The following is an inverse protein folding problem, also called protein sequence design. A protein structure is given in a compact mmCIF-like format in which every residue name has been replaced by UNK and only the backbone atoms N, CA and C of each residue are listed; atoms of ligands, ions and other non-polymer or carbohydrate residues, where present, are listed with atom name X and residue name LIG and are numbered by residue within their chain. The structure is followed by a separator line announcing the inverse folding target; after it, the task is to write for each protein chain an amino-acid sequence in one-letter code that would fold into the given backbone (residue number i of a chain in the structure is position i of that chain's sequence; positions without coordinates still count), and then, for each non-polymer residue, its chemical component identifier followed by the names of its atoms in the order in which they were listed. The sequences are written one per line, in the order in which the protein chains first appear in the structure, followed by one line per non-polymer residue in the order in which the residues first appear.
data_IF_246489064913
#
_entry.id   IF_246489064913
#
_cell.length_a   1.000
_cell.length_b   1.000
_cell.length_c   1.000
_cell.angle_alpha   90.00
_cell.angle_beta   90.00
_cell.angle_gamma   90.00
#
_symmetry.space_group_name_H-M   'P 1'
#
loop_
_entity.id
_entity.type
_entity.pdbx_description
1 polymer ?
#
# COMPACT_ATOMS: atom_id res chain seq x y z
N UNK A 1 -23.95 19.77 -32.24
CA UNK A 1 -22.29 19.62 -32.21
C UNK A 1 -22.59 19.61 -30.58
N UNK A 2 -22.08 18.53 -29.97
CA UNK A 2 -21.67 18.57 -28.48
C UNK A 2 -20.01 18.82 -28.04
N UNK A 3 -20.12 19.38 -26.74
CA UNK A 3 -18.64 19.95 -26.21
C UNK A 3 -17.42 19.01 -25.88
N UNK A 4 -16.29 18.78 -26.41
CA UNK A 4 -15.84 17.81 -26.08
C UNK A 4 -15.42 17.58 -24.47
N UNK A 5 -15.44 16.77 -23.80
CA UNK A 5 -14.88 16.94 -22.40
C UNK A 5 -13.62 17.17 -22.27
N UNK A 6 -13.65 18.25 -21.58
CA UNK A 6 -12.28 18.92 -21.53
C UNK A 6 -11.31 18.06 -20.83
N UNK A 7 -10.33 17.48 -21.09
CA UNK A 7 -9.25 16.50 -20.47
C UNK A 7 -8.20 17.41 -20.10
N UNK A 8 -8.62 17.44 -18.74
CA UNK A 8 -8.06 18.02 -17.57
C UNK A 8 -6.33 17.89 -17.44
N UNK A 9 -5.60 18.25 -18.64
CA UNK A 9 -4.23 18.12 -19.19
C UNK A 9 -3.27 18.77 -18.00
N UNK A 10 -3.43 19.39 -16.79
CA UNK A 10 -2.38 20.32 -16.41
C UNK A 10 -2.21 20.00 -14.70
N UNK A 11 -2.91 18.86 -14.39
CA UNK A 11 -1.57 18.11 -13.18
C UNK A 11 -1.09 17.07 -13.28
N UNK A 12 -0.68 16.60 -14.45
CA UNK A 12 0.68 15.56 -14.48
C UNK A 12 1.65 16.01 -14.27
N UNK A 13 2.52 15.16 -13.16
CA UNK A 13 3.61 15.12 -13.42
C UNK A 13 4.70 14.42 -12.34
N UNK A 14 3.77 13.48 -10.97
CA UNK A 14 4.49 12.76 -10.05
C UNK A 14 3.23 11.74 -9.73
N UNK A 15 2.03 11.81 -9.67
CA UNK A 15 1.26 11.26 -9.34
C UNK A 15 0.08 9.73 -10.32
N UNK A 16 0.45 9.02 -9.89
CA UNK A 16 -0.51 8.03 -10.83
C UNK A 16 -1.91 8.10 -10.65
N UNK A 17 -2.49 8.11 -11.91
CA UNK A 17 -3.72 8.02 -12.03
C UNK A 17 -4.50 7.27 -11.29
N UNK A 18 -5.74 7.58 -10.41
CA UNK A 18 -6.63 6.42 -9.59
C UNK A 18 -6.84 5.57 -10.31
N UNK A 19 -6.58 4.25 -10.07
CA UNK A 19 -7.32 2.95 -10.21
C UNK A 19 -8.85 2.77 -10.16
N UNK A 20 -9.55 2.48 -11.30
CA UNK A 20 -11.20 2.40 -11.55
C UNK A 20 -11.23 0.85 -11.67
N UNK A 21 -10.62 -0.15 -11.21
CA UNK A 21 -10.88 -1.61 -11.19
C UNK A 21 -10.22 -1.98 -12.60
N UNK A 22 -10.05 -1.02 -14.23
CA UNK A 22 -9.46 -1.46 -15.21
C UNK A 22 -8.09 -1.93 -15.16
N UNK A 23 -7.60 -2.66 -16.12
CA UNK A 23 -6.33 -2.44 -16.51
C UNK A 23 -5.17 -2.85 -15.25
N UNK A 24 -5.75 -3.69 -14.08
CA UNK A 24 -4.83 -4.05 -12.83
C UNK A 24 -3.77 -3.77 -13.22
N UNK A 25 -3.07 -4.98 -13.95
CA UNK A 25 -1.47 -5.34 -14.34
C UNK A 25 -1.05 -4.24 -14.63
N UNK A 26 -1.31 -3.05 -15.12
CA UNK A 26 -0.84 -1.63 -16.00
C UNK A 26 -0.73 -0.90 -14.60
N UNK A 27 -1.73 -1.04 -14.16
CA UNK A 27 -1.53 -0.15 -12.54
C UNK A 27 -0.72 -0.63 -11.38
N UNK A 28 -0.81 -1.58 -11.45
CA UNK A 28 0.61 -2.68 -10.61
C UNK A 28 1.58 -1.95 -10.42
N UNK A 29 2.08 -2.41 -12.04
CA UNK A 29 3.45 -1.80 -12.61
C UNK A 29 3.54 -0.51 -11.86
N UNK A 30 2.49 0.44 -12.25
CA UNK A 30 2.85 1.78 -12.11
C UNK A 30 2.68 2.08 -11.26
N UNK A 31 1.88 1.50 -10.56
CA UNK A 31 2.53 1.92 -8.25
C UNK A 31 3.32 1.40 -7.96
N UNK A 32 4.20 0.22 -8.37
CA UNK A 32 4.90 -0.35 -8.05
C UNK A 32 6.33 0.35 -8.13
N UNK A 33 6.08 1.37 -9.66
CA UNK A 33 7.58 1.90 -9.70
C UNK A 33 7.79 3.35 -9.65
N UNK A 34 6.30 4.16 -8.79
CA UNK A 34 5.59 4.79 -8.29
C UNK A 34 6.85 4.99 -6.98
N UNK A 35 6.22 3.70 -6.28
CA UNK A 35 6.53 3.69 -4.59
C UNK A 35 8.02 3.54 -4.61
N UNK A 36 8.74 2.93 -5.76
CA UNK A 36 10.16 2.55 -5.65
C UNK A 36 10.78 3.85 -6.08
N UNK A 37 10.36 5.19 -7.10
CA UNK A 37 10.87 6.37 -7.25
C UNK A 37 10.92 6.74 -5.74
N UNK A 38 9.57 6.73 -5.25
CA UNK A 38 9.50 8.09 -3.96
C UNK A 38 10.36 6.96 -2.99
N UNK A 39 10.52 6.12 -2.59
CA UNK A 39 11.67 4.83 -1.57
C UNK A 39 11.20 3.52 -1.30
N UNK A 40 12.33 3.01 -1.73
CA UNK A 40 12.32 1.58 -2.12
C UNK A 40 11.98 0.97 -0.54
N UNK A 41 12.52 1.36 0.45
CA UNK A 41 12.32 0.93 1.97
C UNK A 41 10.44 0.85 1.88
N UNK A 42 9.72 1.38 1.26
CA UNK A 42 8.32 1.33 1.51
C UNK A 42 7.73 0.08 0.64
N UNK A 43 7.97 -0.47 -0.21
CA UNK A 43 8.23 -1.62 -1.18
C UNK A 43 8.46 -2.84 -0.19
N UNK A 44 9.24 -2.63 0.59
CA UNK A 44 9.92 -3.76 1.34
C UNK A 44 8.48 -3.63 2.73
N UNK A 45 8.12 -2.82 2.99
CA UNK A 45 7.25 -2.42 4.07
C UNK A 45 5.73 -3.30 3.26
N UNK A 46 5.47 -2.94 1.84
CA UNK A 46 3.98 -3.65 1.48
C UNK A 46 4.76 -5.10 1.47
N UNK A 47 5.59 -5.80 1.33
CA UNK A 47 5.89 -7.15 0.90
C UNK A 47 5.94 -7.96 1.74
N UNK A 48 6.92 -7.29 2.61
CA UNK A 48 7.52 -8.37 4.26
C UNK A 48 7.23 -8.39 5.41
N UNK A 49 7.76 -6.53 5.37
CA UNK A 49 7.31 -6.38 7.33
C UNK A 49 5.94 -6.33 8.00
N UNK A 50 6.00 -7.03 9.20
CA UNK A 50 5.22 -7.07 9.43
C UNK A 50 4.78 -5.61 10.32
N UNK A 51 3.16 -5.52 9.74
CA UNK A 51 2.87 -4.03 10.54
C UNK A 51 3.42 -3.69 12.44
N UNK A 52 2.84 -4.92 13.15
CA UNK A 52 3.28 -4.56 13.90
C UNK A 52 4.42 -5.50 14.64
N UNK A 53 5.38 -4.95 15.04
CA UNK A 53 6.27 -5.31 15.53
C UNK A 53 6.64 -6.07 16.47
N UNK A 54 7.40 -7.68 16.55
CA UNK A 54 7.10 -8.36 17.35
C UNK A 54 8.72 -8.42 17.64
N UNK A 55 8.19 -9.35 19.05
CA UNK A 55 9.42 -10.14 19.64
C UNK A 55 9.20 -11.30 19.75
N UNK A 56 10.06 -12.41 19.61
CA UNK A 56 10.39 -13.83 20.14
C UNK A 56 10.84 -13.82 21.51
N UNK A 57 9.89 -14.35 22.07
CA UNK A 57 9.88 -15.08 23.46
C UNK A 57 9.59 -16.54 23.78
N UNK A 58 10.75 -17.14 24.46
CA UNK A 58 10.80 -18.24 24.77
C UNK A 58 11.78 -19.30 23.34
N UNK A 59 12.06 -20.68 24.11
CA UNK A 59 12.69 -21.90 23.32
C UNK A 59 11.50 -22.98 22.83
N UNK A 60 10.78 -23.16 21.68
CA UNK A 60 11.08 -22.56 20.26
C UNK A 60 10.73 -20.74 20.37
N UNK A 61 11.07 -20.25 19.51
CA UNK A 61 10.73 -18.65 19.73
C UNK A 61 9.35 -18.63 18.78
N UNK A 62 8.34 -18.35 19.72
CA UNK A 62 7.02 -17.59 19.61
C UNK A 62 7.19 -16.18 19.35
N UNK A 63 6.58 -15.72 18.07
CA UNK A 63 6.45 -14.31 17.78
C UNK A 63 5.26 -13.90 18.46
N UNK A 64 5.26 -13.00 19.07
CA UNK A 64 4.87 -11.69 20.21
C UNK A 64 4.41 -10.70 19.73
N UNK A 65 3.30 -10.06 19.75
CA UNK A 65 3.65 -8.00 19.51
C UNK A 65 3.92 -7.56 20.13
N UNK A 66 5.14 -6.46 20.00
CA UNK A 66 5.27 -5.78 21.14
C UNK A 66 4.39 -4.57 21.12
N UNK A 67 4.38 -4.70 22.87
CA UNK A 67 4.01 -3.52 23.05
C UNK A 67 4.59 -1.81 22.62
N UNK A 68 3.65 -1.06 22.68
CA UNK A 68 4.57 0.34 22.68
C UNK A 68 5.25 1.09 23.13
N UNK A 69 5.47 0.83 24.17
CA UNK A 69 6.45 0.80 25.52
C UNK A 69 7.97 -0.04 25.10
N UNK A 70 7.78 -0.73 24.32
CA UNK A 70 9.24 -1.53 23.72
C UNK A 70 9.33 -1.55 22.24
N UNK A 71 8.91 -0.26 21.81
CA UNK A 71 9.19 0.17 20.33
C UNK A 71 10.68 1.07 20.61
N UNK A 72 11.22 0.20 19.61
CA UNK A 72 12.60 1.06 19.85
C UNK A 72 12.64 2.24 17.81
N UNK A 73 13.52 2.61 18.19
CA UNK A 73 13.29 3.52 16.59
C UNK A 73 13.47 2.86 15.37
N UNK A 74 14.18 1.49 15.36
CA UNK A 74 13.16 1.10 13.97
C UNK A 74 11.96 0.63 13.38
N UNK A 75 11.36 -0.02 14.87
CA UNK A 75 9.77 -0.34 14.74
C UNK A 75 9.17 0.95 14.74
N UNK A 76 9.17 2.26 15.21
CA UNK A 76 8.51 2.98 14.76
C UNK A 76 8.98 4.07 13.51
N UNK A 77 9.84 3.60 12.93
CA UNK A 77 10.12 4.08 11.40
C UNK A 77 9.72 3.51 10.80
N UNK A 78 9.41 1.90 10.85
CA UNK A 78 8.65 0.79 9.92
C UNK A 78 7.18 1.67 9.79
N UNK A 79 6.56 1.49 11.27
CA UNK A 79 5.47 2.00 11.52
C UNK A 79 5.01 3.41 10.59
N UNK A 80 5.95 4.19 10.49
CA UNK A 80 5.97 5.74 9.81
C UNK A 80 5.58 5.45 8.35
N UNK A 81 6.64 4.69 7.97
CA UNK A 81 6.67 3.66 6.92
C UNK A 81 5.91 3.39 5.47
N UNK A 82 4.64 2.10 7.06
CA UNK A 82 3.76 1.58 6.36
C UNK A 82 2.64 2.63 6.54
N UNK A 83 2.32 4.31 7.26
CA UNK A 83 1.63 4.33 7.28
C UNK A 83 1.57 5.40 5.91
N UNK A 84 2.93 5.61 5.32
CA UNK A 84 3.21 6.40 4.18
C UNK A 84 2.84 5.46 2.82
N UNK A 85 3.30 4.27 2.86
CA UNK A 85 3.24 3.46 2.04
C UNK A 85 1.23 3.26 1.82
N UNK A 86 0.88 2.89 2.94
CA UNK A 86 -0.97 3.48 3.14
C UNK A 86 -1.47 4.58 2.59
N UNK A 87 -0.68 5.21 2.65
CA UNK A 87 -0.89 6.65 1.94
C UNK A 87 -1.21 7.10 0.51
N UNK A 88 0.25 6.46 -0.06
CA UNK A 88 0.35 6.13 -1.60
C UNK A 88 -0.90 5.44 -2.01
N UNK A 89 -1.02 3.75 -1.65
CA UNK A 89 -1.96 3.16 -2.03
C UNK A 89 -3.35 4.12 -2.20
N UNK A 90 -3.97 4.22 -0.86
CA UNK A 90 -5.26 5.04 -0.92
C UNK A 90 -5.67 6.23 -1.54
N UNK A 91 -4.55 6.96 -1.74
CA UNK A 91 -4.05 7.71 -2.92
C UNK A 91 -4.07 7.45 -4.35
N UNK A 92 -3.77 6.07 -4.63
CA UNK A 92 -3.81 5.93 -6.07
C UNK A 92 -4.90 5.00 -6.50
N UNK A 93 -5.82 4.19 -5.38
CA UNK A 93 -7.37 3.69 -5.92
C UNK A 93 -8.44 4.59 -5.88
N UNK A 94 -9.42 4.31 -6.66
CA UNK A 94 -10.45 4.95 -7.17
C UNK A 94 -11.50 4.81 -5.85
N UNK A 95 -12.90 5.16 -5.88
CA UNK A 95 -13.62 5.22 -4.95
C UNK A 95 -14.31 3.71 -4.68
N UNK A 96 -14.66 3.06 -6.07
CA UNK A 96 -15.49 1.87 -5.96
C UNK A 96 -14.14 0.61 -5.60
N UNK A 97 -12.75 1.12 -5.25
CA UNK A 97 -11.94 0.03 -4.67
C UNK A 97 -11.36 0.17 -3.76
N UNK A 98 -11.73 1.49 -2.88
CA UNK A 98 -11.37 2.09 -1.72
C UNK A 98 -12.43 1.25 -0.83
N UNK A 99 -13.93 0.68 -0.79
CA UNK A 99 -14.45 0.16 -0.27
C UNK A 99 -14.12 -1.35 -0.13
N UNK A 100 -13.51 -1.90 -0.75
CA UNK A 100 -12.65 -3.21 -0.61
C UNK A 100 -11.53 -3.15 0.17
N UNK A 101 -10.78 -2.26 0.28
CA UNK A 101 -9.73 -1.89 1.21
C UNK A 101 -10.38 -1.07 2.48
N UNK A 102 -10.93 -0.76 2.46
CA UNK A 102 -11.30 0.24 3.65
C UNK A 102 -10.92 -0.46 5.19
N UNK A 103 -11.05 -1.76 5.31
CA UNK A 103 -10.83 -2.05 6.12
C UNK A 103 -9.43 -2.73 6.97
N UNK A 104 -8.90 -2.58 5.67
CA UNK A 104 -7.55 -2.81 5.91
C UNK A 104 -6.25 -2.32 6.70
N UNK A 105 -5.71 -2.71 7.93
CA UNK A 105 -4.97 -1.85 8.38
C UNK A 105 -3.46 -1.56 8.44
N UNK A 106 -3.11 -2.33 7.10
CA UNK A 106 -1.50 -2.56 6.53
C UNK A 106 -1.54 -1.87 5.53
N UNK A 107 -0.27 -1.54 4.74
CA UNK A 107 -0.45 -1.07 3.37
C UNK A 107 -0.32 -2.48 2.69
N UNK A 108 0.44 -3.64 3.47
CA UNK A 108 0.56 -4.67 2.78
C UNK A 108 -0.81 -5.81 2.94
N UNK A 109 -1.62 -5.51 3.74
CA UNK A 109 -3.56 -6.02 3.45
C UNK A 109 -4.14 -5.28 2.18
N UNK A 110 -3.90 -3.96 2.08
CA UNK A 110 -4.38 -3.35 0.64
C UNK A 110 -3.76 -3.64 -0.28
N UNK A 111 -2.44 -3.75 -0.43
CA UNK A 111 -1.94 -4.35 -1.72
C UNK A 111 -2.22 -5.69 -2.04
N UNK A 112 -2.08 -6.95 -1.02
CA UNK A 112 -2.91 -8.24 -0.98
C UNK A 112 -4.19 -7.99 -1.39
N UNK A 113 -5.47 -7.26 -0.36
CA UNK A 113 -6.67 -7.46 -0.93
C UNK A 113 -7.10 -7.38 -2.22
N UNK A 114 -6.31 -6.01 -3.02
CA UNK A 114 -6.14 -5.48 -4.80
C UNK A 114 -5.41 -7.31 -5.23
N UNK A 115 -4.28 -7.59 -5.15
CA UNK A 115 -4.15 -8.20 -5.70
C UNK A 115 -5.14 -9.60 -5.83
N UNK A 116 -5.81 -9.78 -4.80
CA UNK A 116 -6.56 -11.19 -4.62
C UNK A 116 -8.04 -10.58 -5.64
N UNK A 117 -8.49 -9.36 -5.34
CA UNK A 117 -9.41 -8.93 -6.19
C UNK A 117 -9.40 -9.14 -7.51
N UNK A 118 -8.72 -8.94 -8.36
CA UNK A 118 -7.88 -8.81 -9.79
C UNK A 118 -7.23 -9.45 -10.34
N UNK A 119 -6.49 -10.52 -9.26
CA UNK A 119 -5.87 -11.83 -10.20
C UNK A 119 -6.02 -13.04 -9.73
N UNK A 120 -6.85 -13.09 -9.04
CA UNK A 120 -7.56 -14.57 -8.02
C UNK A 120 -6.53 -15.18 -7.02
N UNK A 121 -6.67 -16.31 -6.26
CA UNK A 121 -6.15 -16.84 -5.69
C UNK A 121 -6.50 -17.98 -6.57
N UNK A 122 -5.39 -18.73 -6.94
CA UNK A 122 -5.53 -20.37 -7.76
C UNK A 122 -5.58 -21.19 -6.59
#
# INVERSE_FOLDING_TARGET
MAVPPNFEERQFTYRPQRFNGQYYAWWKTRMHNFIMAEDSELWDVIYDRPFVPTKNLGEPAVAIPKTRKEFNDADRKAIEKNFCAKKILVCGIGPDEYNRVSASQSAKEIWEALQTAHEGTT
#
